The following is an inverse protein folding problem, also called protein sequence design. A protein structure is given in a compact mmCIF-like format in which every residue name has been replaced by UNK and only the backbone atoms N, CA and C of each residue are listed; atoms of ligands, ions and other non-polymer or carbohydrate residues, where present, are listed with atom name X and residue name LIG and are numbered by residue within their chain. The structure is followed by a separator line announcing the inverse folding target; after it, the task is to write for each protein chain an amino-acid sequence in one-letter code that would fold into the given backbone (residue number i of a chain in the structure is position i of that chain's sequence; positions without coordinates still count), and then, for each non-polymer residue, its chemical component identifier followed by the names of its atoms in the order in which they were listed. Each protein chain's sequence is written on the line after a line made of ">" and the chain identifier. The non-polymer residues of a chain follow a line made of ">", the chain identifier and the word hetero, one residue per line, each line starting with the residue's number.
data_IF_017917383666
#
_entry.id   IF_017917383666
#
_cell.length_a   1.000
_cell.length_b   1.000
_cell.length_c   1.000
_cell.angle_alpha   90.00
_cell.angle_beta   90.00
_cell.angle_gamma   90.00
#
_symmetry.space_group_name_H-M   'P 1'
#
loop_
_entity.id
_entity.type
_entity.pdbx_description
1 polymer ?
#
# COMPACT_ATOMS: atom_id res chain seq x y z
N UNK A 1 28.23 -7.28 -5.93
CA UNK A 1 28.21 -6.27 -4.64
C UNK A 1 28.52 -4.85 -4.63
N UNK A 2 27.58 -3.96 -4.45
CA UNK A 2 27.94 -2.38 -4.43
C UNK A 2 29.05 -2.29 -3.14
N UNK A 3 30.30 -1.91 -3.23
CA UNK A 3 31.02 -1.72 -2.42
C UNK A 3 30.10 -0.65 -1.25
N UNK A 4 30.96 -1.19 0.41
CA UNK A 4 30.15 -0.26 1.44
C UNK A 4 29.86 1.39 1.30
N UNK A 5 31.14 1.66 0.61
CA UNK A 5 31.27 3.06 0.53
C UNK A 5 30.05 3.50 -0.54
N UNK A 6 29.20 3.16 -0.97
CA UNK A 6 28.58 3.27 -2.60
C UNK A 6 27.46 4.00 -1.53
N UNK A 7 26.84 2.57 -1.19
CA UNK A 7 25.43 2.62 -0.48
C UNK A 7 25.88 3.60 0.37
N UNK A 8 26.88 3.86 1.44
CA UNK A 8 26.67 5.14 2.33
C UNK A 8 26.31 6.42 1.55
N UNK A 9 27.01 6.31 0.37
CA UNK A 9 26.86 7.82 -0.49
C UNK A 9 25.99 8.11 -1.02
N UNK A 10 24.79 6.46 -1.86
CA UNK A 10 23.69 6.85 -1.77
C UNK A 10 22.76 7.26 -0.93
N UNK A 11 22.95 6.31 0.23
CA UNK A 11 21.98 6.77 1.86
C UNK A 11 21.87 8.28 2.20
N UNK A 12 23.52 8.70 2.29
CA UNK A 12 23.77 10.41 2.31
C UNK A 12 22.66 11.24 1.77
N UNK A 13 23.05 10.79 0.49
CA UNK A 13 22.37 11.81 -0.97
C UNK A 13 20.25 11.66 -0.89
N UNK A 14 20.14 10.06 -0.28
CA UNK A 14 18.84 10.21 -0.02
C UNK A 14 18.43 11.27 1.02
N UNK A 15 19.13 10.77 2.43
CA UNK A 15 18.79 11.83 3.71
C UNK A 15 18.28 13.49 3.12
N UNK A 16 19.59 14.47 2.42
CA UNK A 16 19.89 15.26 2.35
C UNK A 16 18.68 15.93 1.29
N UNK A 17 17.83 15.01 0.21
CA UNK A 17 16.93 14.96 -0.67
C UNK A 17 15.65 15.04 0.02
N UNK A 18 15.43 14.21 1.23
CA UNK A 18 14.58 14.30 2.10
C UNK A 18 14.57 15.88 2.80
N UNK A 19 15.37 16.28 3.26
CA UNK A 19 15.79 17.26 4.39
C UNK A 19 14.92 18.60 3.25
N UNK A 20 15.19 18.81 2.08
CA UNK A 20 15.10 19.32 0.84
C UNK A 20 13.66 19.10 0.81
N UNK A 21 12.68 17.91 0.58
CA UNK A 21 11.98 18.06 0.58
C UNK A 21 10.84 18.62 2.12
N UNK A 22 11.44 18.14 2.49
CA UNK A 22 10.77 19.02 4.38
C UNK A 22 10.60 20.03 4.41
N UNK A 23 11.41 20.66 3.50
CA UNK A 23 11.74 22.49 3.74
C UNK A 23 10.39 22.62 2.17
N UNK A 24 10.87 22.35 1.85
CA UNK A 24 9.51 22.66 0.09
C UNK A 24 8.33 22.42 0.76
N UNK A 25 7.97 21.15 0.76
CA UNK A 25 6.77 20.63 1.24
C UNK A 25 5.89 20.95 2.57
N UNK A 26 6.69 21.68 4.31
CA UNK A 26 6.60 21.69 5.22
C UNK A 26 5.96 20.63 5.89
N UNK A 27 6.43 19.44 5.77
CA UNK A 27 6.06 17.86 6.13
C UNK A 27 7.28 17.24 6.83
N UNK A 28 7.34 16.79 7.67
CA UNK A 28 7.94 15.77 7.88
C UNK A 28 8.17 14.35 7.18
N UNK A 29 9.24 14.21 5.89
CA UNK A 29 9.45 12.99 5.05
C UNK A 29 9.91 11.79 5.49
N UNK A 30 8.81 10.66 5.58
CA UNK A 30 9.36 9.57 5.88
C UNK A 30 9.01 8.59 4.05
N UNK A 31 10.15 7.63 3.92
CA UNK A 31 10.09 6.95 2.42
C UNK A 31 10.00 5.50 3.07
N UNK A 32 8.82 4.31 2.20
CA UNK A 32 8.65 2.78 2.22
C UNK A 32 8.69 3.29 1.07
N UNK A 33 10.19 2.02 0.66
CA UNK A 33 9.92 2.13 -1.20
C UNK A 33 10.55 0.48 -1.02
N UNK A 34 9.90 0.13 -1.12
CA UNK A 34 9.63 -1.66 -1.69
C UNK A 34 9.81 -1.99 -3.02
N UNK A 35 11.03 -2.11 -3.55
CA UNK A 35 11.67 -2.12 -5.21
C UNK A 35 11.56 -4.11 -4.83
N UNK A 36 11.12 -4.48 -6.47
CA UNK A 36 10.96 -6.24 -6.61
C UNK A 36 12.09 -6.45 -6.77
N UNK A 37 13.06 -5.35 -6.69
CA UNK A 37 14.70 -5.86 -7.02
C UNK A 37 14.88 -6.75 -6.12
N UNK A 38 15.23 -8.18 -6.84
CA UNK A 38 15.77 -8.93 -6.31
C UNK A 38 17.53 -8.78 -5.25
N UNK A 39 16.74 -9.39 -4.03
CA UNK A 39 18.32 -9.04 -3.36
C UNK A 39 18.31 -10.73 -3.78
N UNK A 40 19.32 -11.19 -5.00
CA UNK A 40 20.03 -12.57 -4.79
C UNK A 40 20.64 -13.42 -3.79
N UNK A 41 19.81 -13.99 -2.58
CA UNK A 41 20.22 -14.94 -1.70
C UNK A 41 20.15 -16.10 -2.79
N UNK A 42 21.69 -16.94 -2.89
CA UNK A 42 21.30 -17.88 -3.47
C UNK A 42 21.02 -17.97 -4.85
N UNK A 43 21.13 -17.02 -5.78
CA UNK A 43 20.44 -17.32 -6.55
C UNK A 43 18.68 -16.83 -6.53
N UNK A 44 18.00 -16.77 -5.98
CA UNK A 44 16.51 -16.94 -5.64
C UNK A 44 16.27 -15.50 -4.85
N UNK A 45 15.07 -14.93 -5.92
CA UNK A 45 14.81 -13.65 -5.95
C UNK A 45 14.43 -13.41 -4.17
N UNK A 46 14.54 -12.47 -3.67
CA UNK A 46 13.93 -12.01 -2.51
C UNK A 46 12.89 -10.91 -2.43
N UNK A 47 11.73 -10.89 -2.53
CA UNK A 47 11.03 -9.94 -2.68
C UNK A 47 10.98 -9.25 -1.30
N UNK A 48 10.90 -7.46 -1.33
CA UNK A 48 10.87 -6.61 -0.24
C UNK A 48 9.07 -6.44 -0.07
N UNK A 49 8.44 -6.44 0.87
CA UNK A 49 6.92 -6.34 1.13
C UNK A 49 6.59 -5.60 2.21
N UNK A 50 5.34 -4.93 2.71
CA UNK A 50 5.56 -4.55 4.63
C UNK A 50 5.35 -5.98 5.23
N UNK A 51 6.04 -5.61 6.25
CA UNK A 51 6.62 -6.47 7.69
C UNK A 51 6.40 -6.09 8.68
N UNK A 52 6.71 -6.38 10.00
CA UNK A 52 6.44 -6.17 11.16
C UNK A 52 8.14 -5.06 11.32
N UNK A 53 8.66 -5.34 10.76
CA UNK A 53 10.04 -4.80 10.99
C UNK A 53 9.84 -3.18 10.46
N UNK A 54 8.86 -3.30 9.64
CA UNK A 54 8.36 -1.51 8.41
C UNK A 54 7.53 -1.11 9.37
N UNK A 55 6.89 -1.96 10.49
CA UNK A 55 5.71 -1.07 11.18
C UNK A 55 6.56 -0.81 12.50
N UNK A 56 7.34 -1.12 12.86
CA UNK A 56 8.20 -0.56 13.81
C UNK A 56 8.56 0.87 13.84
N UNK A 57 9.40 0.54 12.43
CA UNK A 57 10.18 1.49 12.04
C UNK A 57 9.24 2.88 11.79
N UNK A 58 8.11 2.75 11.07
CA UNK A 58 7.08 4.07 10.94
C UNK A 58 6.36 3.94 12.09
N UNK A 59 5.83 3.56 13.04
CA UNK A 59 5.42 4.00 14.10
C UNK A 59 6.33 4.63 15.22
N UNK A 60 7.93 4.11 14.98
CA UNK A 60 8.77 5.18 15.73
C UNK A 60 8.97 6.40 15.34
N UNK A 61 8.87 6.25 13.76
CA UNK A 61 8.64 7.45 13.34
C UNK A 61 7.59 8.53 13.54
N UNK A 62 6.48 7.70 13.30
CA UNK A 62 5.79 8.91 13.79
C UNK A 62 5.46 9.76 15.29
N UNK A 63 5.79 8.48 16.18
CA UNK A 63 5.90 9.07 17.54
C UNK A 63 6.94 10.07 18.18
N UNK A 64 8.49 9.70 17.06
CA UNK A 64 8.81 11.43 16.99
C UNK A 64 8.74 12.09 16.86
N UNK A 65 7.86 12.17 15.29
CA UNK A 65 7.31 13.38 14.90
C UNK A 65 5.96 13.99 15.27
N UNK A 66 5.84 13.70 15.58
CA UNK A 66 3.85 13.56 16.59
C UNK A 66 3.24 15.54 16.53
N UNK A 67 4.20 16.01 16.69
CA UNK A 67 3.86 17.55 16.73
C UNK A 67 3.95 18.20 15.02
N UNK A 68 4.09 17.28 14.13
CA UNK A 68 4.62 17.99 12.87
C UNK A 68 3.59 17.20 11.78
N UNK A 69 3.24 17.89 10.51
CA UNK A 69 2.72 17.23 9.72
C UNK A 69 3.49 16.19 9.37
N UNK A 70 2.68 15.17 8.51
CA UNK A 70 3.91 13.92 8.08
C UNK A 70 3.38 13.68 7.20
N UNK A 71 4.16 13.50 5.58
CA UNK A 71 4.59 12.44 4.43
C UNK A 71 5.03 11.15 4.35
N UNK A 72 4.59 10.34 4.18
CA UNK A 72 5.12 9.48 3.27
C UNK A 72 5.13 9.36 2.15
N UNK A 73 6.03 9.16 1.69
CA UNK A 73 6.39 8.56 0.29
C UNK A 73 6.07 7.01 -0.04
N UNK A 74 5.32 6.35 -0.64
CA UNK A 74 5.04 5.01 -0.35
C UNK A 74 4.83 4.79 -1.78
N UNK A 75 6.00 3.50 -2.43
CA UNK A 75 5.81 2.19 -3.27
C UNK A 75 6.27 0.87 -3.22
N UNK A 76 5.24 0.14 -3.00
CA UNK A 76 5.32 -0.98 -2.05
C UNK A 76 4.54 -2.11 -2.92
N UNK A 77 4.35 -3.23 -3.48
CA UNK A 77 3.65 -4.36 -3.48
C UNK A 77 2.66 -4.26 -2.51
N UNK A 78 2.11 -4.40 -1.39
CA UNK A 78 1.92 -4.43 -0.63
C UNK A 78 2.67 -5.69 0.67
N UNK A 79 1.53 -6.39 1.28
CA UNK A 79 2.28 -7.28 1.91
C UNK A 79 1.58 -7.34 3.42
N UNK A 80 2.01 -7.94 4.61
CA UNK A 80 1.30 -8.50 6.03
C UNK A 80 -0.13 -7.55 6.32
N UNK A 81 -1.08 -8.14 6.53
CA UNK A 81 -2.18 -7.36 6.62
C UNK A 81 -2.30 -6.62 8.16
N UNK A 82 -1.63 -7.10 9.19
CA UNK A 82 -1.95 -6.44 10.41
C UNK A 82 -0.56 -5.62 10.60
N UNK A 83 0.47 -5.45 9.98
CA UNK A 83 1.79 -4.47 9.94
C UNK A 83 1.10 -3.25 9.11
N UNK A 84 0.39 -3.56 7.94
CA UNK A 84 -0.50 -1.95 7.19
C UNK A 84 -1.78 -1.96 7.83
N UNK A 85 -2.11 -2.49 8.45
CA UNK A 85 -3.34 -1.93 9.70
C UNK A 85 -2.29 -1.36 10.74
N UNK A 86 -1.37 -1.30 11.26
CA UNK A 86 -0.78 -0.98 12.27
C UNK A 86 -0.21 0.45 11.89
N UNK A 87 0.33 0.36 10.86
CA UNK A 87 0.86 1.58 10.08
C UNK A 87 -0.25 2.37 9.68
N UNK A 88 -1.35 2.06 9.00
CA UNK A 88 -2.64 2.75 8.80
C UNK A 88 -3.10 3.46 10.23
N UNK A 89 -3.72 2.78 11.15
CA UNK A 89 -4.25 3.50 12.25
C UNK A 89 -3.28 4.24 12.97
N UNK A 90 -1.93 4.58 12.71
CA UNK A 90 -0.87 5.16 13.17
C UNK A 90 -1.23 6.89 12.71
N UNK A 91 -1.08 6.47 11.05
CA UNK A 91 -1.27 7.77 10.69
C UNK A 91 -2.91 8.38 10.67
N UNK A 92 -3.49 7.56 10.82
CA UNK A 92 -5.22 8.11 10.73
C UNK A 92 -5.35 8.47 12.15
N UNK A 93 -4.56 8.03 13.37
CA UNK A 93 -4.66 8.88 14.55
C UNK A 93 -3.35 9.87 15.05
N UNK A 94 -2.87 10.11 13.87
CA UNK A 94 -1.84 11.35 14.02
C UNK A 94 -2.72 12.81 14.27
N UNK A 95 -2.42 13.73 15.12
CA UNK A 95 -3.10 14.80 15.58
C UNK A 95 -2.88 16.16 13.94
N UNK A 96 -1.52 15.96 13.63
CA UNK A 96 -1.46 16.78 12.53
C UNK A 96 -1.50 16.48 11.31
N UNK A 97 -1.96 16.85 9.69
CA UNK A 97 -2.05 16.72 8.86
C UNK A 97 -1.22 15.47 8.47
N UNK A 98 -1.78 14.58 7.92
CA UNK A 98 -1.05 13.62 7.27
C UNK A 98 -1.15 13.72 5.43
N UNK A 99 -0.16 13.06 4.61
CA UNK A 99 -0.63 12.87 3.59
C UNK A 99 0.78 11.80 3.07
N UNK A 100 0.15 10.50 2.35
CA UNK A 100 0.90 10.03 1.50
C UNK A 100 1.04 10.12 -0.25
N UNK A 101 2.24 10.29 -0.39
CA UNK A 101 2.68 10.06 -2.31
C UNK A 101 3.15 9.00 -2.72
N UNK A 102 1.95 8.80 -4.11
CA UNK A 102 2.28 7.56 -4.29
C UNK A 102 3.26 7.73 -5.88
N UNK A 103 4.23 7.80 -5.69
CA UNK A 103 5.11 7.96 -7.27
C UNK A 103 4.88 6.80 -8.63
N UNK A 104 4.61 5.41 -8.11
CA UNK A 104 4.21 4.46 -9.13
C UNK A 104 3.35 3.76 -8.59
N UNK A 105 3.22 2.77 -7.36
CA UNK A 105 2.10 1.72 -7.06
C UNK A 105 2.39 1.92 -6.00
N UNK A 106 1.16 1.36 -5.10
CA UNK A 106 1.14 0.72 -3.82
C UNK A 106 -0.36 0.13 -3.62
N UNK A 107 0.26 -1.07 -3.71
CA UNK A 107 -0.85 -1.88 -4.16
C UNK A 107 -1.50 -2.82 -2.43
N UNK A 108 -2.39 -3.46 -2.80
CA UNK A 108 -2.87 -4.21 -1.16
C UNK A 108 -2.70 -3.23 0.24
N UNK A 109 -1.95 -4.03 0.97
CA UNK A 109 -1.69 -3.89 2.48
C UNK A 109 -1.36 -1.94 2.22
N UNK A 110 -0.23 -1.80 0.91
CA UNK A 110 -0.07 -0.24 0.69
C UNK A 110 -1.15 0.41 0.42
N UNK A 111 -2.11 0.14 -0.44
CA UNK A 111 -3.05 0.69 -0.15
C UNK A 111 -4.05 1.07 1.17
N UNK A 112 -4.42 0.43 2.00
CA UNK A 112 -4.42 0.37 3.19
C UNK A 112 -3.73 1.27 3.75
N UNK A 113 -2.55 1.41 3.88
CA UNK A 113 -1.85 2.50 4.66
C UNK A 113 -2.31 3.77 3.43
N UNK A 114 -2.53 3.95 2.38
CA UNK A 114 -2.94 5.26 1.56
C UNK A 114 -4.24 5.51 1.97
N UNK A 115 -5.06 4.51 2.40
CA UNK A 115 -6.19 5.18 2.89
C UNK A 115 -6.56 5.85 3.98
N UNK A 116 -5.50 6.03 4.79
CA UNK A 116 -5.77 6.52 6.15
C UNK A 116 -5.24 7.69 6.13
N UNK A 117 -4.53 8.45 4.97
CA UNK A 117 -3.87 9.74 5.29
C UNK A 117 -5.25 10.32 5.30
N UNK A 118 -4.89 11.54 5.40
CA UNK A 118 -5.66 12.79 4.95
C UNK A 118 -5.58 13.32 3.33
N UNK A 119 -4.62 12.62 3.07
CA UNK A 119 -4.42 13.20 1.72
C UNK A 119 -3.97 12.36 0.74
N UNK A 120 -3.96 11.48 -0.08
CA UNK A 120 -3.69 10.64 -1.05
C UNK A 120 -3.56 11.47 -2.19
N UNK A 121 -1.79 11.70 -2.66
CA UNK A 121 -1.33 12.52 -3.76
C UNK A 121 -0.71 11.26 -4.81
N UNK A 122 -1.46 11.21 -5.60
CA UNK A 122 -1.07 10.37 -6.97
C UNK A 122 -0.18 10.77 -8.09
N UNK A 123 1.06 10.33 -8.43
CA UNK A 123 1.52 10.71 -9.70
C UNK A 123 -0.21 10.54 -10.96
N UNK A 124 0.78 11.21 -11.96
CA UNK A 124 -0.66 10.81 -13.42
C UNK A 124 -0.45 9.20 -13.78
N UNK A 125 0.55 9.03 -13.98
CA UNK A 125 0.64 7.29 -14.12
C UNK A 125 0.94 6.09 -13.38
N UNK A 126 0.74 6.70 -11.78
CA UNK A 126 0.68 5.87 -10.21
C UNK A 126 -0.38 5.31 -10.25
N UNK A 127 -0.31 3.90 -9.57
CA UNK A 127 -1.94 2.91 -9.30
C UNK A 127 -1.88 2.53 -7.91
N UNK A 128 -3.14 2.00 -7.57
CA UNK A 128 -3.31 1.58 -6.54
C UNK A 128 -4.13 0.32 -6.22
N UNK A 129 -4.58 -0.47 -5.75
CA UNK A 129 -4.68 -1.87 -5.81
C UNK A 129 -6.13 -2.55 -4.88
N UNK A 130 -6.98 -3.25 -5.45
CA UNK A 130 -8.00 -3.61 -4.29
C UNK A 130 -7.03 -4.01 -2.75
N UNK A 131 -7.88 -4.37 -1.80
CA UNK A 131 -7.46 -4.76 -0.49
C UNK A 131 -8.06 -5.92 0.02
N UNK A 132 -8.59 -6.73 -1.22
CA UNK A 132 -9.20 -8.12 -0.84
C UNK A 132 -8.24 -8.90 0.05
N UNK A 133 -8.29 -9.44 1.17
CA UNK A 133 -7.69 -10.08 2.07
C UNK A 133 -6.78 -11.61 1.14
N UNK A 134 -5.47 -12.13 1.21
CA UNK A 134 -5.04 -13.17 0.49
C UNK A 134 -4.74 -14.17 0.88
N UNK A 135 -5.48 -15.16 1.16
CA UNK A 135 -5.50 -16.57 2.23
C UNK A 135 -4.67 -17.52 1.83
N UNK A 136 -3.88 -18.27 2.35
CA UNK A 136 -3.60 -19.46 2.15
C UNK A 136 -2.01 -19.96 2.58
N UNK A 137 -1.45 -21.02 2.41
CA UNK A 137 -0.25 -21.58 2.59
C UNK A 137 0.64 -21.98 2.14
N UNK A 138 2.45 -22.44 2.34
CA UNK A 138 3.21 -22.44 1.75
C UNK A 138 2.90 -23.79 0.48
N UNK A 139 2.24 -25.03 1.10
CA UNK A 139 1.65 -25.97 0.23
C UNK A 139 0.34 -25.37 -1.01
N UNK A 140 -0.36 -25.33 -0.98
CA UNK A 140 -1.60 -24.91 -1.10
C UNK A 140 -1.83 -23.69 -2.50
N UNK A 141 -0.29 -23.03 -1.89
CA UNK A 141 -0.56 -21.45 -2.29
C UNK A 141 -1.55 -20.24 -2.03
N UNK A 142 -1.52 -19.14 -2.11
CA UNK A 142 -2.33 -17.95 -1.85
C UNK A 142 -3.31 -17.53 -2.69
N UNK A 143 -4.50 -17.53 -2.17
CA UNK A 143 -5.98 -17.46 -2.89
C UNK A 143 -6.45 -15.89 -2.39
N UNK A 144 -6.91 -15.33 -3.24
CA UNK A 144 -8.31 -14.34 -2.70
C UNK A 144 -9.02 -15.25 -1.70
N UNK A 145 -9.45 -14.33 -0.72
CA UNK A 145 -10.26 -15.43 0.28
C UNK A 145 -11.92 -15.34 -0.40
N UNK A 146 -12.08 -14.62 -1.23
CA UNK A 146 -13.46 -15.42 -2.12
C UNK A 146 -13.48 -16.27 -2.64
N UNK A 147 -12.09 -16.79 -2.90
CA UNK A 147 -12.01 -17.99 -3.62
C UNK A 147 -12.77 -18.78 -3.09
N UNK A 148 -11.67 -19.23 -1.86
CA UNK A 148 -11.73 -20.25 -1.02
C UNK A 148 -13.13 -20.50 0.04
N UNK A 149 -14.00 -19.09 -0.24
CA UNK A 149 -15.41 -19.15 0.40
C UNK A 149 -16.22 -19.60 -0.77
N UNK A 150 -16.18 -19.36 -2.04
CA UNK A 150 -16.38 -20.33 -3.46
C UNK A 150 -16.16 -22.09 -3.58
N UNK A 151 -15.47 -21.87 -3.15
CA UNK A 151 -14.89 -23.11 -3.41
C UNK A 151 -15.62 -24.43 -2.41
N UNK A 152 -15.69 -23.79 -1.23
CA UNK A 152 -16.42 -24.79 0.08
C UNK A 152 -17.80 -24.57 -0.45
N UNK A 153 -18.38 -23.45 -0.75
CA UNK A 153 -19.53 -23.10 -0.91
C UNK A 153 -20.43 -24.00 -2.46
N UNK A 154 -19.51 -24.28 -3.60
CA UNK A 154 -19.65 -25.26 -4.80
C UNK A 154 -19.29 -26.43 -3.92
N UNK A 155 -18.53 -27.05 -3.62
CA UNK A 155 -18.06 -28.34 -3.13
C UNK A 155 -19.10 -28.60 -2.05
N UNK A 156 -19.28 -28.43 -1.09
CA UNK A 156 -20.35 -28.55 0.02
C UNK A 156 -19.98 -29.73 0.91
N UNK A 157 -21.02 -30.63 0.65
CA UNK A 157 -20.45 -32.05 1.88
C UNK A 157 -19.56 -32.52 0.87
N UNK A 158 -18.85 -32.80 -0.18
CA UNK A 158 -17.43 -32.90 -0.97
C UNK A 158 -16.40 -32.04 -0.47
N UNK A 159 -16.56 -31.26 0.14
CA UNK A 159 -15.34 -30.25 0.27
C UNK A 159 -14.48 -30.52 1.43
N UNK A 160 -13.19 -30.43 1.03
CA UNK A 160 -11.75 -31.16 1.86
C UNK A 160 -12.16 -30.09 3.13
N UNK A 161 -11.56 -30.73 4.18
CA UNK A 161 -11.42 -30.19 5.82
C UNK A 161 -11.03 -29.09 5.45
N UNK A 162 -10.08 -28.97 5.31
CA UNK A 162 -9.00 -27.58 4.53
C UNK A 162 -9.51 -26.68 3.90
N UNK A 163 -10.27 -26.74 2.74
CA UNK A 163 -11.42 -25.83 1.98
C UNK A 163 -12.04 -25.08 2.99
N UNK A 164 -12.80 -26.49 4.24
CA UNK A 164 -13.43 -25.22 5.27
C UNK A 164 -12.77 -24.59 5.95
N UNK A 165 -12.01 -25.28 6.29
CA UNK A 165 -10.52 -24.10 7.21
C UNK A 165 -10.59 -23.00 6.69
N UNK A 166 -10.33 -23.05 5.50
CA UNK A 166 -9.90 -21.75 4.90
C UNK A 166 -10.77 -21.05 4.55
N UNK A 167 -12.21 -21.40 4.34
CA UNK A 167 -13.00 -20.53 4.10
C UNK A 167 -13.49 -19.95 5.13
N UNK A 168 -13.61 -20.80 6.63
CA UNK A 168 -14.23 -20.01 8.04
C UNK A 168 -13.26 -18.83 8.12
N UNK A 169 -11.81 -19.00 7.80
CA UNK A 169 -10.24 -18.27 7.94
C UNK A 169 -10.49 -16.39 6.60
N UNK A 170 -11.14 -17.47 5.32
CA UNK A 170 -11.36 -16.00 4.72
C UNK A 170 -12.68 -15.21 4.90
N UNK A 171 -13.41 -15.59 5.48
CA UNK A 171 -14.55 -14.84 6.13
C UNK A 171 -14.19 -14.18 6.97
N UNK A 172 -13.44 -14.57 8.12
CA UNK A 172 -12.78 -13.55 8.89
C UNK A 172 -11.93 -12.60 8.72
N UNK A 173 -11.02 -12.99 7.28
CA UNK A 173 -10.30 -12.10 6.96
C UNK A 173 -11.19 -11.01 6.28
N UNK A 174 -12.03 -11.19 5.39
CA UNK A 174 -12.88 -9.92 4.28
C UNK A 174 -13.38 -9.12 5.91
N UNK A 175 -14.01 -9.96 6.93
CA UNK A 175 -14.87 -9.09 7.70
C UNK A 175 -13.90 -8.08 8.47
N UNK A 176 -12.35 -8.66 8.87
CA UNK A 176 -11.33 -7.84 9.34
C UNK A 176 -11.44 -6.52 8.55
N UNK A 177 -11.22 -6.67 7.32
CA UNK A 177 -10.79 -6.21 6.43
C UNK A 177 -11.72 -4.97 5.86
N UNK A 178 -12.55 -5.13 5.62
CA UNK A 178 -13.89 -4.87 5.44
C UNK A 178 -14.21 -3.31 7.03
N UNK A 179 -13.87 -4.27 7.76
CA UNK A 179 -14.29 -2.69 9.53
C UNK A 179 -13.21 -2.02 9.14
N UNK A 180 -11.70 -2.25 8.74
CA UNK A 180 -10.62 -1.47 8.76
C UNK A 180 -11.05 -0.30 7.56
N UNK A 181 -11.39 -0.80 6.48
CA UNK A 181 -12.04 0.08 5.21
C UNK A 181 -12.75 1.08 5.86
N UNK A 182 -13.42 0.62 6.17
CA UNK A 182 -15.13 1.35 6.88
C UNK A 182 -14.26 2.66 7.89
N UNK A 183 -13.37 2.03 9.18
CA UNK A 183 -12.56 2.74 9.78
C UNK A 183 -11.58 3.70 9.22
N UNK A 184 -11.24 3.34 8.54
CA UNK A 184 -9.74 4.43 7.45
C UNK A 184 -10.90 5.37 6.79
N UNK A 185 -11.91 4.93 5.81
CA UNK A 185 -12.65 5.97 5.26
C UNK A 185 -13.76 6.72 5.56
N UNK A 186 -14.08 6.59 6.68
CA UNK A 186 -15.31 7.76 7.41
C UNK A 186 -15.01 9.15 7.19
N UNK A 187 -16.31 9.62 6.57
CA UNK A 187 -16.01 11.12 6.16
C UNK A 187 -15.02 11.52 5.27
N UNK A 188 -14.14 10.78 4.77
CA UNK A 188 -13.11 10.61 3.39
C UNK A 188 -13.80 10.50 2.04
N UNK A 189 -15.16 9.72 1.64
CA UNK A 189 -15.76 9.30 0.48
C UNK A 189 -16.38 10.38 0.19
N UNK A 190 -15.94 10.80 -1.53
CA UNK A 190 -16.95 11.60 -2.59
C UNK A 190 -18.39 11.28 -2.43
N UNK A 191 -19.48 12.13 -2.29
CA UNK A 191 -20.23 11.80 -2.42
C UNK A 191 -20.69 11.35 -4.30
N UNK A 192 -21.36 10.58 -4.32
CA UNK A 192 -21.81 10.15 -6.01
C UNK A 192 -23.26 11.34 -6.72
N UNK A 193 -22.68 10.83 -7.94
CA UNK A 193 -23.58 11.90 -9.11
C UNK A 193 -25.36 11.84 -8.22
N UNK A 194 -25.55 13.20 -7.95
CA UNK A 194 -26.92 14.16 -7.30
C UNK A 194 -26.74 13.97 -5.88
N UNK A 195 -25.62 13.72 -5.22
CA UNK A 195 -25.30 13.49 -3.59
C UNK A 195 -25.51 12.46 -2.90
N UNK A 196 -25.80 11.26 -4.31
CA UNK A 196 -26.05 9.68 -3.44
C UNK A 196 -24.71 9.15 -2.29
N UNK A 197 -24.65 8.87 -1.41
CA UNK A 197 -24.16 8.28 -0.82
C UNK A 197 -23.61 7.05 -1.47
N UNK A 198 -22.26 6.79 -0.95
CA UNK A 198 -21.16 5.56 -1.66
C UNK A 198 -20.69 4.94 -1.28
N UNK A 199 -20.59 5.45 0.26
CA UNK A 199 -19.62 4.46 1.66
C UNK A 199 -19.84 3.19 1.34
N UNK A 200 -20.59 2.63 1.31
CA UNK A 200 -20.95 1.02 1.48
C UNK A 200 -20.24 0.31 0.03
N UNK A 201 -20.47 1.27 -0.82
CA UNK A 201 -20.18 0.95 -2.69
C UNK A 201 -18.94 0.52 -2.65
N UNK A 202 -18.05 1.47 -2.13
CA UNK A 202 -16.74 2.06 -2.43
C UNK A 202 -16.10 0.81 -1.35
N UNK A 203 -16.37 0.59 -0.72
CA UNK A 203 -15.64 -0.43 0.69
C UNK A 203 -16.02 -1.95 0.01
N UNK A 204 -16.85 -2.18 -0.59
CA UNK A 204 -17.38 -3.61 -1.10
C UNK A 204 -16.15 -3.18 -2.27
N UNK A 205 -16.09 -2.51 -3.04
CA UNK A 205 -15.26 -2.99 -4.41
C UNK A 205 -13.64 -2.81 -4.12
N UNK A 206 -13.55 -2.24 -2.88
CA UNK A 206 -12.20 -2.25 -2.68
C UNK A 206 -11.64 -3.94 -2.13
N UNK A 207 -12.85 -4.55 -1.38
CA UNK A 207 -12.73 -6.08 -0.72
C UNK A 207 -13.13 -6.43 -0.68
N UNK A 208 -14.43 -7.02 -1.93
CA UNK A 208 -14.61 -7.96 -2.11
C UNK A 208 -14.17 -9.32 -2.76
N UNK A 209 -13.20 -8.69 -3.40
CA UNK A 209 -12.60 -9.48 -4.80
C UNK A 209 -13.85 -9.44 -5.82
N UNK A 210 -14.20 -8.69 -6.00
CA UNK A 210 -15.10 -8.66 -7.39
C UNK A 210 -13.77 -7.72 -8.61
N UNK A 211 -13.41 -7.03 -7.99
CA UNK A 211 -11.58 -7.13 -9.00
C UNK A 211 -10.53 -7.87 -8.20
N UNK A 212 -10.26 -8.06 -9.62
CA UNK A 212 -8.49 -9.08 -9.21
C UNK A 212 -7.69 -8.38 -8.08
N UNK A 213 -7.14 -9.26 -7.49
CA UNK A 213 -6.07 -8.15 -6.71
C UNK A 213 -4.77 -7.72 -7.42
N UNK A 214 -4.58 -8.08 -8.57
CA UNK A 214 -3.92 -7.09 -9.17
C UNK A 214 -4.21 -6.15 -10.10
N UNK A 215 -5.91 -5.85 -10.28
CA UNK A 215 -6.16 -4.59 -11.10
C UNK A 215 -5.86 -3.26 -10.77
N UNK A 216 -4.74 -2.73 -11.61
CA UNK A 216 -4.50 -1.47 -10.96
C UNK A 216 -5.76 -0.11 -11.33
N UNK A 217 -5.55 0.39 -10.02
CA UNK A 217 -6.63 1.51 -9.98
C UNK A 217 -5.90 2.93 -10.40
N UNK A 218 -5.81 3.52 -11.84
CA UNK A 218 -5.16 5.17 -11.49
C UNK A 218 -6.22 6.12 -10.69
N UNK A 219 -5.05 6.75 -11.06
CA UNK A 219 -5.72 8.25 -9.70
C UNK A 219 -7.20 8.79 -10.50
N UNK A 220 -7.54 8.96 -11.47
CA UNK A 220 -8.91 9.39 -12.35
C UNK A 220 -9.99 7.72 -12.02
N UNK A 221 -9.70 6.45 -11.99
CA UNK A 221 -10.29 5.74 -11.58
C UNK A 221 -11.02 5.49 -9.90
N UNK A 222 -9.78 5.83 -9.60
CA UNK A 222 -9.50 6.06 -7.99
C UNK A 222 -10.86 7.42 -7.07
N UNK A 223 -10.41 8.23 -8.33
CA UNK A 223 -11.44 9.25 -8.33
C UNK A 223 -12.83 9.11 -8.44
N UNK A 224 -13.36 8.42 -9.79
CA UNK A 224 -14.43 8.00 -10.01
C UNK A 224 -14.77 7.11 -9.19
N UNK A 225 -14.07 5.91 -8.47
CA UNK A 225 -14.91 4.84 -7.40
C UNK A 225 -15.13 6.13 -6.34
N UNK A 226 -14.84 6.91 -5.59
CA UNK A 226 -15.23 8.33 -4.69
C UNK A 226 -13.80 8.65 -3.88
N UNK A 227 -12.97 8.04 -3.97
CA UNK A 227 -11.25 8.39 -3.17
C UNK A 227 -11.22 10.13 -3.54
N UNK A 228 -10.98 9.98 -2.23
CA UNK A 228 -10.21 11.49 -2.38
C UNK A 228 -8.52 11.80 -2.57
N UNK A 229 -8.39 11.70 -3.99
CA UNK A 229 -7.05 11.59 -4.56
C UNK A 229 -6.50 12.39 -5.47
N UNK A 230 -5.28 13.41 -4.79
CA UNK A 230 -5.00 14.69 -5.77
C UNK A 230 -3.89 14.08 -6.51
N UNK A 231 -3.69 14.50 -7.93
CA UNK A 231 -2.43 14.51 -8.55
C UNK A 231 -1.74 15.81 -8.94
N UNK A 232 -1.50 16.31 -7.95
CA UNK A 232 -0.84 17.90 -8.13
C UNK A 232 0.58 17.38 -6.85
N UNK A 233 1.23 16.17 -7.76
CA UNK A 233 2.36 15.34 -7.46
C UNK A 233 4.02 16.03 -7.52
N UNK A 234 4.60 16.52 -6.41
CA UNK A 234 5.87 16.92 -6.46
C UNK A 234 6.87 16.50 -7.41
N UNK A 235 7.08 17.02 -7.60
CA UNK A 235 8.55 16.60 -9.18
C UNK A 235 9.65 16.90 -8.47
N UNK A 236 10.13 16.82 -7.36
CA UNK A 236 11.36 16.60 -6.54
C UNK A 236 11.54 15.32 -5.95
N UNK A 237 10.47 14.43 -5.56
CA UNK A 237 9.65 13.27 -5.28
C UNK A 237 10.40 12.25 -6.57
N UNK A 238 9.67 12.78 -7.63
CA UNK A 238 10.54 11.89 -9.09
C UNK A 238 12.09 11.94 -8.95
N UNK A 239 12.77 12.76 -9.00
CA UNK A 239 14.15 13.14 -8.77
C UNK A 239 14.91 12.25 -7.39
N UNK A 240 13.76 12.06 -6.25
CA UNK A 240 14.23 11.37 -5.19
C UNK A 240 14.16 10.14 -5.25
N UNK A 241 13.21 9.41 -6.22
CA UNK A 241 13.41 8.01 -6.43
C UNK A 241 13.95 7.51 -7.67
N UNK A 242 15.08 8.22 -8.02
CA UNK A 242 16.10 8.34 -9.38
C UNK A 242 17.01 7.46 -8.41
N UNK A 243 17.01 7.81 -7.24
CA UNK A 243 18.10 7.36 -6.45
C UNK A 243 17.96 5.86 -5.69
N UNK A 244 16.84 5.49 -6.17
CA UNK A 244 16.26 4.18 -5.92
C UNK A 244 16.51 2.66 -7.15
N UNK A 245 17.77 3.16 -7.87
CA UNK A 245 18.11 2.42 -9.08
C UNK A 245 17.73 0.50 -8.87
N UNK A 246 17.07 0.20 -9.89
CA UNK A 246 17.14 -1.10 -10.07
C UNK A 246 18.69 -1.69 -10.13
N UNK A 247 18.77 -3.02 -9.62
CA UNK A 247 19.99 -3.61 -9.58
C UNK A 247 20.15 -4.19 -10.37
N UNK A 248 19.20 -4.61 -11.72
CA UNK A 248 19.59 -4.94 -12.67
C UNK A 248 18.33 -4.04 -14.25
N UNK A 249 18.89 -3.66 -14.46
CA UNK A 249 18.46 -2.97 -15.80
C UNK A 249 18.16 -3.66 -16.73
N UNK A 250 16.28 -4.04 -16.68
CA UNK A 250 15.83 -5.00 -17.83
C UNK A 250 15.76 -4.12 -18.95
N UNK A 251 15.29 -3.07 -18.87
CA UNK A 251 14.99 -2.00 -20.28
C UNK A 251 15.73 -0.84 -20.16
N UNK A 252 16.16 -0.75 -21.70
CA UNK A 252 17.29 0.10 -21.87
C UNK A 252 15.89 0.92 -23.04
N UNK A 253 16.45 2.36 -23.08
CA UNK A 253 16.42 3.22 -23.70
C UNK A 253 16.88 4.04 -24.08
N UNK A 254 17.03 4.64 -25.77
CA UNK A 254 17.78 6.08 -26.37
C UNK A 254 16.71 7.20 -25.80
N UNK A 255 17.33 8.04 -25.48
CA UNK A 255 16.91 9.27 -24.97
C UNK A 255 17.74 10.00 -25.58
#
# INVERSE_FOLDING_TARGET
>A
MYPQYQLKKVRMQRMAKMKIMEKNHGYKVLTMIHRREAISFFGLPAYQFIDEEDAEQVLRWIRKYRDYPLELILHTPGGQLHASIQIARALKNHTKKTRVLIPHYSMSGGTIIALAADEIVMDKDAIIGPIDPQVGDLLRGVFPAPSWIYAAETKKEDAEDSTIVMSDVSRKALKLTRNVAKELLEGKIQPGPGGKDRFDEVIEKLVSGEMIHSTPLSAREAKELGLSVSTDFPEDVHDFMRLFRPVKKTVEYVG
#
